data_IF_141399916198
#
_entry.id   IF_141399916198
#
_cell.length_a   1.000
_cell.length_b   1.000
_cell.length_c   1.000
_cell.angle_alpha   90.00
_cell.angle_beta   90.00
_cell.angle_gamma   90.00
#
_symmetry.space_group_name_H-M   'P 1'
#
loop_
_entity.id
_entity.type
_entity.pdbx_description
1 polymer ?
#
# COMPACT_ATOMS: atom_id res chain seq x y z
N UNK A 1 19.11 12.91 -37.64
CA UNK A 1 19.47 12.70 -36.17
C UNK A 1 18.34 13.15 -35.56
N UNK A 2 17.53 12.40 -34.92
CA UNK A 2 16.12 12.38 -34.48
C UNK A 2 15.82 13.50 -33.48
N UNK A 3 16.32 14.07 -32.98
CA UNK A 3 16.08 15.20 -32.14
C UNK A 3 15.30 14.89 -30.80
N UNK A 4 15.68 15.65 -29.83
CA UNK A 4 15.04 15.59 -28.72
C UNK A 4 13.76 15.89 -28.23
N UNK A 5 12.97 16.71 -29.46
CA UNK A 5 11.76 16.98 -29.33
C UNK A 5 10.66 16.13 -29.93
N UNK A 6 11.49 15.46 -31.11
CA UNK A 6 10.62 14.36 -31.04
C UNK A 6 10.23 13.24 -29.85
N UNK A 7 10.75 13.08 -29.50
CA UNK A 7 11.28 12.00 -28.25
C UNK A 7 10.12 12.28 -27.10
N UNK A 8 10.40 14.33 -26.62
CA UNK A 8 9.71 14.49 -25.82
C UNK A 8 7.83 14.75 -26.26
N UNK A 9 8.02 14.82 -27.42
CA UNK A 9 6.50 14.99 -28.23
C UNK A 9 5.84 13.58 -28.24
N UNK A 10 7.01 12.17 -28.33
CA UNK A 10 6.05 10.70 -28.11
C UNK A 10 6.18 10.60 -26.57
N UNK A 11 7.07 10.73 -25.78
CA UNK A 11 6.80 10.45 -24.47
C UNK A 11 5.46 11.08 -23.77
N UNK A 12 5.27 12.58 -24.09
CA UNK A 12 4.05 13.01 -23.72
C UNK A 12 2.96 12.68 -23.81
N UNK A 13 2.64 12.07 -25.57
CA UNK A 13 1.61 11.68 -26.36
C UNK A 13 1.81 10.42 -25.66
N UNK A 14 2.27 9.36 -25.15
CA UNK A 14 2.64 7.85 -24.74
C UNK A 14 1.95 8.24 -23.35
N UNK A 15 2.52 9.01 -22.60
CA UNK A 15 1.96 9.15 -21.36
C UNK A 15 0.29 9.43 -21.32
N UNK A 16 0.17 10.41 -22.23
CA UNK A 16 -1.68 10.53 -22.25
C UNK A 16 -2.40 9.33 -22.74
N UNK A 17 -2.12 8.59 -23.60
CA UNK A 17 -2.72 7.33 -24.38
C UNK A 17 -2.53 6.51 -23.30
N UNK A 18 -1.49 6.38 -22.17
CA UNK A 18 -1.21 5.57 -21.29
C UNK A 18 -2.50 5.35 -20.02
N UNK A 19 -2.65 6.93 -19.49
CA UNK A 19 -3.33 7.61 -18.63
C UNK A 19 -4.98 6.81 -18.91
N UNK A 20 -5.16 7.83 -20.25
CA UNK A 20 -6.58 7.13 -21.09
C UNK A 20 -6.70 5.88 -21.06
N UNK A 21 -6.21 4.68 -20.71
CA UNK A 21 -6.43 3.34 -20.98
C UNK A 21 -7.85 2.81 -19.97
N UNK A 22 -8.70 2.50 -21.31
CA UNK A 22 -10.21 2.23 -20.79
C UNK A 22 -10.00 0.60 -21.05
N UNK A 23 -9.89 0.00 -19.15
CA UNK A 23 -9.37 -1.41 -19.53
C UNK A 23 -10.87 -2.29 -19.48
N UNK A 24 -11.86 -1.43 -19.75
CA UNK A 24 -13.15 -2.32 -20.11
C UNK A 24 -13.42 -2.68 -21.68
N UNK A 25 -12.83 -1.07 -22.27
CA UNK A 25 -12.94 -1.28 -23.75
C UNK A 25 -11.75 -2.17 -24.09
N UNK A 26 -10.65 -2.27 -23.90
CA UNK A 26 -9.43 -2.51 -23.79
C UNK A 26 -9.69 -4.14 -24.28
N UNK A 27 -10.22 -5.09 -23.23
CA UNK A 27 -9.89 -6.36 -22.81
C UNK A 27 -11.45 -6.75 -23.16
N UNK A 28 -12.49 -6.03 -23.45
CA UNK A 28 -13.71 -6.90 -24.29
C UNK A 28 -14.37 -8.41 -23.56
N UNK A 29 -14.31 -7.78 -22.02
CA UNK A 29 -14.97 -8.88 -21.18
C UNK A 29 -13.92 -10.22 -21.08
N UNK A 30 -12.82 -10.07 -21.93
CA UNK A 30 -11.56 -11.12 -21.97
C UNK A 30 -11.09 -11.17 -20.57
N UNK A 31 -10.65 -12.04 -19.85
CA UNK A 31 -9.10 -12.02 -19.41
C UNK A 31 -8.04 -12.33 -19.86
N UNK A 32 -7.04 -11.44 -19.46
CA UNK A 32 -5.56 -11.24 -20.21
C UNK A 32 -4.84 -11.53 -19.38
N UNK A 33 -3.78 -12.32 -19.55
CA UNK A 33 -2.35 -12.42 -18.60
C UNK A 33 -1.60 -11.35 -18.43
N UNK A 34 -0.30 -11.22 -18.06
CA UNK A 34 0.82 -10.20 -17.62
C UNK A 34 1.40 -10.10 -18.99
N UNK A 35 1.44 -11.23 -19.50
CA UNK A 35 2.04 -11.01 -21.09
C UNK A 35 1.37 -10.21 -21.51
N UNK A 36 -0.26 -10.86 -22.13
CA UNK A 36 -1.14 -10.04 -23.08
C UNK A 36 -1.26 -8.59 -22.59
N UNK A 37 -0.73 -7.93 -21.42
CA UNK A 37 -1.56 -6.76 -21.03
C UNK A 37 -0.22 -6.12 -21.31
N UNK A 38 0.53 -6.71 -21.12
CA UNK A 38 2.33 -6.04 -21.03
C UNK A 38 2.40 -5.49 -23.30
N UNK A 39 2.10 -6.35 -24.12
CA UNK A 39 1.99 -6.73 -25.27
C UNK A 39 1.56 -5.43 -25.57
N UNK A 40 -0.18 -5.73 -25.05
CA UNK A 40 -1.01 -4.19 -25.30
C UNK A 40 -0.69 -2.58 -24.97
N UNK A 41 0.17 -2.96 -23.69
CA UNK A 41 0.81 -1.55 -23.83
C UNK A 41 1.67 -1.02 -24.92
N UNK A 42 2.81 -2.40 -25.06
CA UNK A 42 3.64 -1.99 -25.82
C UNK A 42 3.20 -1.75 -27.71
N UNK A 43 2.29 -2.47 -28.19
CA UNK A 43 1.66 -2.08 -28.95
C UNK A 43 0.51 -0.37 -29.06
N UNK A 44 0.25 -0.34 -28.14
CA UNK A 44 0.06 1.16 -28.02
C UNK A 44 1.12 2.12 -27.71
N UNK A 45 2.20 1.88 -27.25
CA UNK A 45 3.48 2.58 -27.51
C UNK A 45 3.95 2.98 -29.11
N UNK A 46 3.88 1.84 -29.48
CA UNK A 46 3.79 1.76 -30.84
C UNK A 46 3.15 2.52 -31.93
N UNK A 47 2.18 2.08 -31.75
CA UNK A 47 0.74 3.30 -32.17
C UNK A 47 1.22 4.77 -32.53
N UNK A 48 1.57 5.21 -30.95
CA UNK A 48 1.79 6.54 -30.81
C UNK A 48 3.09 7.07 -31.30
N UNK A 49 3.95 6.46 -31.69
CA UNK A 49 5.33 6.33 -31.91
C UNK A 49 5.23 6.74 -33.93
N UNK A 50 4.30 5.95 -34.10
CA UNK A 50 4.20 6.19 -35.55
C UNK A 50 3.14 7.25 -36.43
N UNK A 51 2.19 7.38 -34.80
CA UNK A 51 1.37 8.84 -35.20
C UNK A 51 2.18 10.03 -34.88
N UNK A 52 3.37 10.22 -34.08
CA UNK A 52 3.73 11.44 -33.75
C UNK A 52 4.59 10.95 -34.76
N UNK A 53 5.47 10.70 -35.46
CA UNK A 53 6.29 10.11 -36.48
C UNK A 53 6.04 10.80 -37.80
N UNK A 54 4.47 10.66 -38.21
CA UNK A 54 3.57 10.76 -39.20
C UNK A 54 3.53 12.36 -38.89
N UNK A 55 2.70 13.02 -37.72
CA UNK A 55 2.94 14.26 -37.64
C UNK A 55 4.12 14.95 -37.85
N UNK A 56 4.95 14.55 -37.10
CA UNK A 56 6.32 15.76 -37.32
C UNK A 56 6.57 15.43 -38.82
N UNK A 57 6.92 14.91 -39.83
CA UNK A 57 7.40 14.29 -41.09
C UNK A 57 6.25 15.22 -41.97
N UNK A 58 4.69 15.36 -41.53
CA UNK A 58 4.19 15.57 -42.53
C UNK A 58 4.26 17.17 -42.07
N UNK A 59 4.54 17.99 -40.85
CA UNK A 59 4.91 19.57 -40.61
C UNK A 59 6.30 19.88 -40.98
N UNK A 60 7.40 18.86 -41.20
CA UNK A 60 9.13 19.13 -41.97
C UNK A 60 9.02 19.48 -43.07
N UNK A 61 9.48 20.67 -43.53
CA UNK A 61 9.77 21.16 -44.89
C UNK A 61 11.17 20.67 -45.20
N UNK A 62 11.78 19.83 -44.62
CA UNK A 62 13.24 19.54 -44.88
C UNK A 62 12.96 17.74 -45.10
N UNK A 63 13.40 17.80 -46.52
CA UNK A 63 13.25 16.00 -47.05
C UNK A 63 14.03 15.11 -46.34
N UNK A 64 14.52 15.43 -44.74
CA UNK A 64 14.75 14.46 -44.15
C UNK A 64 13.60 13.68 -43.02
N UNK A 65 12.97 12.73 -43.80
CA UNK A 65 11.81 12.09 -43.47
C UNK A 65 12.85 11.27 -42.05
N UNK A 66 11.94 11.17 -40.83
CA UNK A 66 12.80 10.70 -39.45
C UNK A 66 11.61 9.07 -39.79
N UNK A 67 12.23 7.81 -39.41
CA UNK A 67 12.15 6.45 -39.59
C UNK A 67 11.51 6.30 -38.24
N UNK A 68 10.63 5.16 -38.01
CA UNK A 68 10.61 4.42 -36.87
C UNK A 68 11.82 3.79 -36.17
N UNK A 69 12.50 3.21 -37.07
CA UNK A 69 14.01 2.42 -36.63
C UNK A 69 14.87 3.40 -36.20
N UNK A 70 15.51 4.62 -36.46
CA UNK A 70 15.81 5.22 -36.45
C UNK A 70 15.40 5.64 -35.13
N UNK A 71 14.36 6.05 -34.80
CA UNK A 71 14.23 6.47 -33.23
C UNK A 71 13.54 4.96 -32.07
N UNK A 72 13.52 4.34 -32.66
CA UNK A 72 14.23 2.84 -31.98
C UNK A 72 15.24 2.53 -31.09
N UNK A 73 16.25 2.78 -32.62
CA UNK A 73 17.48 2.97 -32.60
C UNK A 73 18.32 3.93 -31.89
N UNK A 74 17.91 5.15 -31.41
CA UNK A 74 18.29 6.28 -30.48
C UNK A 74 17.67 5.97 -28.92
N UNK A 75 16.31 5.82 -29.15
CA UNK A 75 15.51 5.10 -27.74
C UNK A 75 16.47 3.73 -27.04
N UNK A 76 17.00 2.94 -28.00
CA UNK A 76 18.23 1.33 -27.59
C UNK A 76 19.49 2.57 -26.88
N UNK A 77 19.80 3.48 -27.50
CA UNK A 77 21.41 4.23 -26.92
C UNK A 77 21.01 5.18 -26.29
N UNK A 78 19.86 5.31 -25.79
CA UNK A 78 19.74 7.01 -25.11
C UNK A 78 20.47 6.90 -23.49
N UNK A 79 20.31 5.44 -22.92
CA UNK A 79 21.15 5.25 -21.73
C UNK A 79 22.79 5.30 -21.31
N UNK A 80 23.38 5.72 -22.85
CA UNK A 80 24.63 5.99 -22.90
C UNK A 80 24.73 7.54 -23.49
N UNK A 81 23.85 8.30 -23.73
CA UNK A 81 24.09 9.76 -24.09
C UNK A 81 23.55 10.75 -22.72
N UNK A 82 24.08 11.83 -22.55
CA UNK A 82 23.82 12.86 -21.87
C UNK A 82 22.39 13.44 -22.20
N UNK A 83 21.26 13.19 -21.52
CA UNK A 83 20.21 13.85 -21.52
C UNK A 83 19.81 15.08 -21.33
N UNK A 84 19.25 15.51 -22.12
CA UNK A 84 18.57 16.73 -21.55
C UNK A 84 17.05 16.76 -20.32
N UNK A 85 17.56 17.59 -19.16
CA UNK A 85 16.70 17.06 -17.96
C UNK A 85 15.24 16.58 -18.28
N UNK A 86 14.56 17.62 -18.86
CA UNK A 86 12.89 17.22 -19.57
C UNK A 86 12.98 16.05 -20.31
N UNK A 87 13.84 15.57 -20.97
CA UNK A 87 13.67 14.32 -21.51
C UNK A 87 13.91 13.30 -20.95
N UNK A 88 14.51 13.11 -19.64
CA UNK A 88 14.78 12.26 -18.49
C UNK A 88 13.44 12.37 -18.04
N UNK A 89 12.82 13.35 -17.42
CA UNK A 89 11.74 13.76 -16.58
C UNK A 89 10.57 12.97 -17.44
N UNK A 90 10.18 13.16 -18.87
CA UNK A 90 9.25 12.60 -19.63
C UNK A 90 9.47 11.36 -20.05
N UNK A 91 10.47 10.62 -19.80
CA UNK A 91 10.62 9.72 -19.71
C UNK A 91 10.86 8.19 -18.94
N UNK A 92 11.15 9.34 -17.69
CA UNK A 92 10.43 8.64 -16.13
C UNK A 92 8.98 8.85 -15.81
N UNK A 93 8.07 9.43 -16.33
CA UNK A 93 6.98 9.44 -16.10
C UNK A 93 6.24 8.68 -16.92
N UNK A 94 6.90 9.06 -18.38
CA UNK A 94 6.15 7.62 -18.95
C UNK A 94 6.32 6.34 -18.54
N UNK A 95 7.85 5.85 -18.14
CA UNK A 95 7.64 4.60 -17.30
C UNK A 95 6.64 4.66 -16.46
N UNK A 96 6.47 5.60 -15.75
CA UNK A 96 5.39 5.03 -14.53
C UNK A 96 4.10 5.25 -14.75
N UNK A 97 3.84 5.68 -15.91
CA UNK A 97 2.36 5.60 -17.12
C UNK A 97 2.26 4.10 -16.95
N UNK A 98 3.23 3.84 -17.46
CA UNK A 98 2.98 2.52 -18.76
C UNK A 98 2.68 1.51 -17.75
N UNK A 99 3.78 1.44 -16.49
CA UNK A 99 3.78 0.59 -14.83
C UNK A 99 2.24 0.76 -14.74
N UNK A 100 1.43 1.76 -14.56
CA UNK A 100 0.43 2.28 -13.56
C UNK A 100 -0.82 1.69 -15.04
N UNK A 101 -0.64 1.58 -16.24
CA UNK A 101 -1.54 0.72 -17.06
C UNK A 101 -1.46 0.11 -17.17
N UNK A 102 -0.57 -0.80 -17.22
CA UNK A 102 -0.31 -2.46 -17.50
C UNK A 102 -0.95 -2.88 -15.30
N UNK A 103 -0.49 -1.98 -14.51
CA UNK A 103 -1.14 -2.86 -13.36
C UNK A 103 -2.78 -2.27 -13.47
N UNK A 104 -2.93 -1.33 -13.76
CA UNK A 104 -4.65 -1.51 -13.75
C UNK A 104 -5.45 -2.26 -14.66
N UNK A 105 -4.64 -2.79 -16.11
CA UNK A 105 -5.26 -3.85 -16.82
C UNK A 105 -4.88 -5.21 -16.21
N UNK A 106 -4.24 -5.42 -15.44
CA UNK A 106 -4.29 -6.93 -15.00
C UNK A 106 -5.24 -6.74 -13.72
N UNK A 107 -5.42 -5.60 -13.15
CA UNK A 107 -6.37 -5.77 -12.14
C UNK A 107 -7.88 -5.66 -13.04
N UNK A 108 -7.64 -5.41 -13.56
CA UNK A 108 -8.95 -5.43 -14.29
C UNK A 108 -9.00 -6.77 -14.25
N UNK A 109 -8.21 -7.24 -15.43
CA UNK A 109 -8.40 -8.99 -15.66
C UNK A 109 -8.80 -9.67 -14.63
N UNK A 110 -7.85 -9.84 -13.87
CA UNK A 110 -7.65 -10.40 -12.82
C UNK A 110 -9.03 -10.78 -11.96
N UNK A 111 -9.60 -9.39 -11.88
CA UNK A 111 -11.01 -9.20 -10.73
C UNK A 111 -11.72 -10.16 -11.37
N UNK A 112 -12.20 -9.79 -12.86
CA UNK A 112 -13.23 -10.40 -13.74
C UNK A 112 -12.89 -12.56 -14.17
N UNK A 113 -11.86 -12.61 -13.55
CA UNK A 113 -11.63 -13.75 -14.08
C UNK A 113 -12.00 -14.89 -12.99
N UNK A 114 -13.04 -15.60 -13.11
CA UNK A 114 -13.39 -16.88 -12.22
C UNK A 114 -12.57 -17.65 -12.69
N UNK A 115 -11.43 -18.17 -12.07
CA UNK A 115 -10.84 -19.33 -12.59
C UNK A 115 -11.07 -19.73 -10.80
N UNK A 116 -11.57 -21.50 -10.57
CA UNK A 116 -11.03 -22.24 -9.88
C UNK A 116 -9.63 -22.51 -9.43
N UNK A 117 -9.17 -22.43 -8.27
CA UNK A 117 -7.85 -22.85 -8.07
C UNK A 117 -6.59 -23.46 -9.34
N UNK A 118 -6.30 -22.86 -10.00
CA UNK A 118 -4.95 -22.92 -10.79
C UNK A 118 -4.13 -23.31 -9.38
N UNK A 119 -3.37 -24.64 -9.91
CA UNK A 119 -2.14 -24.95 -9.29
C UNK A 119 -0.92 -23.75 -9.39
N UNK A 120 -1.30 -22.76 -8.86
CA UNK A 120 -0.38 -21.58 -8.68
C UNK A 120 0.93 -21.62 -8.44
N UNK A 121 1.34 -23.03 -8.25
CA UNK A 121 2.84 -23.29 -7.19
C UNK A 121 3.31 -24.76 -7.57
N UNK A 122 4.39 -24.53 -8.89
CA UNK A 122 4.91 -25.81 -8.77
C UNK A 122 6.61 -25.48 -8.30
N UNK A 123 7.14 -24.88 -8.14
CA UNK A 123 8.21 -24.88 -7.75
C UNK A 123 8.86 -24.69 -6.41
N UNK A 124 7.95 -24.46 -5.17
CA UNK A 124 7.91 -24.45 -3.37
C UNK A 124 8.80 -23.28 -3.03
N UNK A 125 9.55 -22.52 -4.08
CA UNK A 125 10.20 -21.08 -3.57
C UNK A 125 9.81 -20.11 -4.57
N UNK A 126 9.78 -18.58 -4.13
CA UNK A 126 9.37 -17.59 -4.65
C UNK A 126 10.61 -16.71 -5.36
N UNK A 127 10.85 -17.40 -6.93
CA UNK A 127 12.31 -16.81 -7.31
C UNK A 127 12.37 -15.08 -7.32
N UNK A 128 13.40 -14.49 -7.75
CA UNK A 128 13.88 -13.23 -7.41
C UNK A 128 13.01 -12.48 -8.44
N UNK A 129 13.03 -13.00 -9.77
CA UNK A 129 12.12 -12.18 -10.95
C UNK A 129 10.69 -12.07 -10.89
N UNK A 130 10.15 -12.90 -10.33
CA UNK A 130 8.83 -12.89 -9.74
C UNK A 130 8.30 -11.93 -8.55
N UNK A 131 9.49 -12.39 -7.43
CA UNK A 131 9.05 -11.35 -5.93
C UNK A 131 9.57 -9.80 -6.69
N UNK A 132 10.52 -9.35 -7.68
CA UNK A 132 10.23 -8.09 -8.12
C UNK A 132 9.70 -7.62 -8.84
N UNK A 133 8.95 -8.83 -9.61
CA UNK A 133 7.99 -8.12 -10.63
C UNK A 133 6.43 -8.09 -9.37
N UNK A 134 5.98 -8.92 -8.51
CA UNK A 134 4.88 -8.29 -7.63
C UNK A 134 5.36 -7.32 -6.79
N UNK A 135 6.80 -6.95 -6.35
CA UNK A 135 6.67 -6.11 -5.49
C UNK A 135 6.58 -4.91 -6.07
N UNK A 136 6.94 -4.70 -7.62
CA UNK A 136 6.80 -3.91 -8.56
C UNK A 136 5.21 -3.32 -9.18
N UNK A 137 4.99 -4.17 -9.19
CA UNK A 137 2.99 -4.24 -8.99
C UNK A 137 2.59 -4.18 -8.14
N UNK A 138 2.87 -4.24 -7.15
CA UNK A 138 2.17 -3.52 -5.95
C UNK A 138 2.41 -2.32 -5.29
N UNK A 139 3.72 -1.91 -5.86
CA UNK A 139 4.35 -0.38 -5.66
C UNK A 139 3.35 0.73 -6.77
N UNK A 140 3.03 -0.12 -7.81
CA UNK A 140 2.25 0.62 -9.40
C UNK A 140 0.54 0.47 -8.86
N UNK A 141 0.53 -0.34 -8.08
CA UNK A 141 -1.12 -0.41 -7.53
C UNK A 141 -1.68 0.78 -6.97
N UNK A 142 -0.63 0.92 -5.88
CA UNK A 142 -0.57 1.90 -4.65
C UNK A 142 -0.69 3.38 -4.83
N UNK A 143 -0.02 3.73 -6.34
CA UNK A 143 0.04 4.92 -7.25
C UNK A 143 -1.87 4.96 -7.91
N UNK A 144 -2.22 3.98 -7.90
CA UNK A 144 -3.46 4.07 -9.16
C UNK A 144 -4.56 4.91 -7.81
N UNK A 145 -5.34 5.76 -9.01
CA UNK A 145 -6.19 6.56 -8.11
C UNK A 145 -7.68 5.53 -7.54
N UNK A 146 -7.97 4.43 -8.69
CA UNK A 146 -8.94 3.49 -8.20
C UNK A 146 -8.65 2.79 -7.15
N UNK A 147 -7.57 2.49 -7.07
CA UNK A 147 -6.92 1.72 -5.82
C UNK A 147 -6.98 2.50 -4.33
N UNK A 148 -6.74 3.70 -4.72
CA UNK A 148 -6.64 5.15 -3.96
C UNK A 148 -8.55 5.35 -2.99
N UNK A 149 -8.76 5.14 -4.30
CA UNK A 149 -10.26 5.37 -3.83
C UNK A 149 -11.02 4.06 -3.02
N UNK A 150 -10.60 2.71 -3.73
CA UNK A 150 -11.43 1.71 -2.75
C UNK A 150 -10.57 1.90 -1.22
N UNK A 151 -9.53 2.21 -1.32
CA UNK A 151 -9.23 2.31 -0.04
C UNK A 151 -9.50 3.24 0.87
N UNK A 152 -10.08 4.36 0.42
CA UNK A 152 -10.56 5.75 0.98
C UNK A 152 -12.13 4.76 1.64
N UNK A 153 -12.98 4.61 0.89
CA UNK A 153 -14.52 4.80 1.14
C UNK A 153 -14.81 3.45 0.65
N UNK A 154 -14.13 2.29 0.19
CA UNK A 154 -14.92 1.12 -0.34
C UNK A 154 -15.30 1.35 -1.92
N UNK A 155 -14.70 1.96 -1.97
CA UNK A 155 -15.69 1.51 -3.24
C UNK A 155 -15.02 0.95 -4.58
N UNK A 156 -15.97 0.06 -5.07
CA UNK A 156 -15.41 -1.06 -6.44
C UNK A 156 -14.19 -0.34 -6.95
N UNK A 157 -13.03 -1.38 -7.22
CA UNK A 157 -12.16 -0.75 -7.87
C UNK A 157 -12.14 -0.27 -9.44
N UNK A 158 -13.88 -0.59 -9.93
CA UNK A 158 -13.88 -0.33 -11.52
C UNK A 158 -15.35 -0.28 -11.55
N UNK A 159 -16.31 0.22 -12.26
CA UNK A 159 -17.53 1.36 -12.12
C UNK A 159 -18.47 -0.40 -12.64
N UNK A 160 -17.78 -1.14 -13.08
CA UNK A 160 -18.67 -2.04 -13.63
C UNK A 160 -19.26 -3.26 -12.82
N UNK A 161 -18.00 -3.46 -11.32
CA UNK A 161 -17.71 -4.38 -10.73
C UNK A 161 -19.09 -3.87 -9.77
N UNK A 162 -20.07 -4.96 -9.03
CA UNK A 162 -20.64 -5.07 -7.96
C UNK A 162 -20.03 -5.01 -6.59
N UNK A 163 -20.17 -3.32 -5.12
CA UNK A 163 -19.54 -4.18 -4.22
C UNK A 163 -20.33 -5.31 -4.09
N UNK A 164 -19.42 -6.18 -3.34
CA UNK A 164 -20.00 -7.51 -2.71
C UNK A 164 -21.01 -6.78 -1.14
N UNK A 165 -22.03 -7.50 -1.74
CA UNK A 165 -23.39 -7.60 -1.25
C UNK A 165 -22.89 -7.73 0.53
N UNK A 166 -22.27 -8.86 0.64
CA UNK A 166 -21.92 -9.93 1.91
C UNK A 166 -20.53 -9.88 2.70
N UNK A 167 -19.87 -8.52 2.54
CA UNK A 167 -19.02 -8.50 2.93
C UNK A 167 -18.62 -7.06 3.40
N UNK A 168 -19.94 -6.34 4.03
CA UNK A 168 -19.55 -5.07 4.05
C UNK A 168 -18.88 -4.75 5.80
N UNK A 169 -18.64 -5.48 6.49
CA UNK A 169 -17.90 -5.68 7.58
C UNK A 169 -16.29 -5.92 7.63
N UNK A 170 -16.47 -7.02 6.80
CA UNK A 170 -14.23 -7.42 6.62
C UNK A 170 -13.62 -6.62 5.95
N UNK A 171 -14.37 -5.93 4.85
CA UNK A 171 -13.78 -4.54 3.74
C UNK A 171 -13.68 -3.14 4.84
N UNK A 172 -14.03 -3.25 5.84
CA UNK A 172 -14.30 -1.91 6.38
C UNK A 172 -12.85 -1.30 6.42
N UNK A 173 -12.16 -1.68 6.62
CA UNK A 173 -10.23 -1.29 6.86
C UNK A 173 -9.72 -1.39 5.83
N UNK A 174 -9.08 -0.21 5.43
CA UNK A 174 -8.45 0.14 4.39
C UNK A 174 -7.14 -1.15 4.12
N UNK A 175 -6.30 -1.70 5.73
CA UNK A 175 -5.92 -2.83 5.61
C UNK A 175 -6.25 -4.05 4.74
N UNK A 176 -7.69 -4.49 4.63
CA UNK A 176 -8.02 -5.93 4.46
C UNK A 176 -8.49 -5.01 3.05
N UNK A 177 -8.57 -3.92 2.66
CA UNK A 177 -8.72 -3.41 0.73
C UNK A 177 -7.52 -3.89 0.12
N UNK A 178 -6.34 -3.28 0.64
CA UNK A 178 -5.04 -3.55 0.10
C UNK A 178 -4.66 -4.80 0.10
N UNK A 179 -5.22 -5.36 1.55
CA UNK A 179 -4.43 -6.95 1.24
C UNK A 179 -5.25 -7.64 -0.20
N UNK A 180 -6.33 -7.45 0.03
CA UNK A 180 -6.95 -8.06 -1.20
C UNK A 180 -6.80 -7.48 -2.71
N UNK A 181 -6.19 -6.00 -2.74
CA UNK A 181 -4.89 -6.00 -4.11
C UNK A 181 -4.29 -7.10 -4.40
N UNK A 182 -3.22 -7.06 -3.02
CA UNK A 182 -1.91 -7.61 -3.31
C UNK A 182 -2.44 -9.10 -3.47
N UNK A 183 -3.66 -9.88 -3.21
CA UNK A 183 -4.04 -11.19 -3.45
C UNK A 183 -3.98 -11.29 -4.79
N UNK A 184 -4.68 -9.94 -5.65
CA UNK A 184 -5.12 -10.42 -7.04
C UNK A 184 -3.66 -10.21 -7.87
N UNK A 185 -3.18 -9.35 -7.59
CA UNK A 185 -1.47 -9.03 -7.93
C UNK A 185 -0.67 -10.18 -7.92
N UNK A 186 -0.55 -11.18 -6.65
CA UNK A 186 -0.21 -12.04 -6.95
C UNK A 186 -0.48 -13.32 -7.85
N UNK A 187 -1.64 -13.46 -7.82
CA UNK A 187 -2.46 -14.58 -8.51
C UNK A 187 -2.23 -13.93 -9.76
N UNK A 188 -2.28 -12.98 -10.69
CA UNK A 188 -1.28 -12.54 -11.93
C UNK A 188 -0.30 -13.09 -11.94
N UNK A 189 0.77 -12.84 -10.97
CA UNK A 189 2.39 -13.36 -11.32
C UNK A 189 2.36 -14.25 -11.18
N UNK A 190 1.29 -16.13 -10.99
CA UNK A 190 1.24 -16.89 -11.31
C UNK A 190 1.82 -17.32 -9.63
N UNK A 191 1.03 -16.61 -8.19
CA UNK A 191 1.91 -17.43 -7.02
C UNK A 191 0.58 -17.61 -6.35
N UNK A 192 0.42 -18.25 -5.23
CA UNK A 192 -0.68 -18.61 -4.50
C UNK A 192 -0.39 -17.65 -3.53
N UNK A 193 -1.52 -16.59 -3.32
CA UNK A 193 -1.34 -15.31 -2.20
C UNK A 193 -0.40 -15.70 -0.78
N UNK A 194 -1.73 -16.38 -0.01
CA UNK A 194 -0.77 -17.09 1.11
C UNK A 194 1.00 -17.72 1.41
N UNK A 195 1.12 -18.12 0.11
CA UNK A 195 2.40 -18.24 0.16
C UNK A 195 3.53 -16.94 -0.24
N UNK A 196 2.84 -16.18 -0.92
CA UNK A 196 3.81 -14.88 -0.82
C UNK A 196 3.56 -14.60 0.65
N UNK A 197 2.65 -14.17 1.16
CA UNK A 197 2.62 -13.26 2.46
C UNK A 197 3.92 -14.70 3.16
N UNK A 198 3.10 -16.05 3.41
CA UNK A 198 4.89 -16.68 4.14
C UNK A 198 6.15 -16.26 3.35
N UNK A 199 6.71 -16.35 2.33
CA UNK A 199 7.84 -15.95 2.14
C UNK A 199 8.04 -14.29 2.26
N UNK A 200 7.40 -13.66 2.11
CA UNK A 200 8.24 -12.17 2.56
C UNK A 200 7.95 -12.40 3.93
N UNK A 201 7.38 -13.27 4.53
CA UNK A 201 7.60 -12.95 6.36
C UNK A 201 8.67 -13.76 6.68
N UNK A 202 9.42 -14.99 6.11
CA UNK A 202 10.35 -15.66 5.62
C UNK A 202 11.78 -14.93 5.08
N UNK A 203 11.91 -14.03 4.50
CA UNK A 203 12.72 -13.65 3.86
C UNK A 203 13.05 -12.18 4.16
N UNK A 204 12.26 -11.06 4.93
CA UNK A 204 12.25 -9.94 5.02
C UNK A 204 12.00 -9.67 6.67
N UNK A 205 10.93 -10.81 7.53
CA UNK A 205 10.62 -9.97 8.56
C UNK A 205 10.91 -11.28 9.98
N UNK A 206 11.05 -12.15 9.70
CA UNK A 206 11.70 -13.59 10.38
C UNK A 206 13.02 -13.19 10.58
N UNK A 207 13.96 -12.63 11.92
CA UNK A 207 15.45 -12.50 12.10
C UNK A 207 15.91 -14.03 11.96
N UNK A 208 15.63 -14.72 11.95
CA UNK A 208 16.00 -16.26 12.21
C UNK A 208 16.71 -16.68 11.16
N UNK A 209 15.53 -16.46 10.27
CA UNK A 209 15.62 -16.87 8.54
C UNK A 209 16.19 -15.79 7.64
N UNK A 210 16.04 -14.50 8.06
CA UNK A 210 16.76 -13.43 7.13
C UNK A 210 17.98 -13.70 7.23
N UNK A 211 18.94 -14.21 7.86
CA UNK A 211 20.74 -13.49 8.08
C UNK A 211 21.01 -15.48 6.97
N UNK A 212 20.41 -16.47 7.10
CA UNK A 212 20.55 -17.20 6.13
C UNK A 212 19.87 -17.37 4.28
N UNK A 213 18.84 -16.30 4.06
CA UNK A 213 18.01 -16.36 2.91
C UNK A 213 19.02 -15.87 2.27
N UNK A 214 18.73 -16.81 0.89
CA UNK A 214 18.89 -16.29 -0.73
C UNK A 214 18.66 -14.89 -0.80
N UNK A 215 18.22 -14.16 -0.46
CA UNK A 215 17.92 -12.75 -0.57
C UNK A 215 18.65 -11.74 0.32
N UNK A 216 19.53 -12.29 1.44
CA UNK A 216 20.44 -11.34 2.35
C UNK A 216 21.32 -10.67 1.56
N UNK A 217 21.88 -10.50 0.89
CA UNK A 217 22.76 -10.09 -0.10
C UNK A 217 22.25 -8.75 -1.24
N UNK A 218 20.97 -9.17 -1.41
CA UNK A 218 20.56 -8.33 -2.61
C UNK A 218 19.77 -7.52 -2.38
N UNK A 219 20.51 -6.07 -2.13
CA UNK A 219 20.48 -4.96 -1.92
C UNK A 219 18.98 -4.46 -2.42
N UNK A 220 18.76 -4.56 -3.81
CA UNK A 220 17.71 -4.26 -4.76
C UNK A 220 16.61 -4.65 -4.37
N UNK A 221 16.08 -6.03 -3.99
CA UNK A 221 15.05 -6.14 -3.64
C UNK A 221 14.97 -6.00 -2.09
N UNK A 222 15.63 -5.68 -0.86
CA UNK A 222 15.59 -4.97 -0.16
C UNK A 222 15.22 -3.52 0.20
N UNK A 223 15.85 -2.76 -1.00
CA UNK A 223 15.46 -1.52 -0.98
C UNK A 223 13.79 -1.41 -1.68
N UNK A 224 13.35 -2.07 -2.67
CA UNK A 224 12.25 -2.30 -3.10
C UNK A 224 11.22 -2.49 -2.32
N UNK A 225 11.76 -3.63 -1.24
CA UNK A 225 11.04 -4.25 -0.29
C UNK A 225 10.70 -2.66 0.81
N UNK A 226 11.22 -2.32 1.02
CA UNK A 226 11.34 -1.53 2.05
C UNK A 226 10.63 -0.01 1.45
N UNK A 227 10.64 0.06 0.58
CA UNK A 227 9.94 1.41 -0.16
C UNK A 227 8.33 1.12 -0.37
N UNK A 228 8.03 -0.44 -0.70
CA UNK A 228 6.44 -0.86 -0.76
C UNK A 228 5.90 -0.24 0.38
N UNK A 229 6.77 -1.08 1.68
CA UNK A 229 6.21 -1.25 2.60
C UNK A 229 5.49 0.37 3.65
N UNK A 230 7.03 1.39 3.25
CA UNK A 230 6.43 3.00 3.66
C UNK A 230 5.27 3.69 2.60
N UNK A 231 5.30 3.42 1.04
CA UNK A 231 4.35 3.81 0.63
C UNK A 231 2.76 2.65 0.90
N UNK A 232 2.81 1.67 1.88
CA UNK A 232 1.90 0.87 2.02
C UNK A 232 0.91 1.56 3.30
N UNK A 233 1.79 2.12 3.84
CA UNK A 233 1.80 2.56 5.67
C UNK A 233 1.04 4.02 5.16
N UNK A 234 1.76 4.71 4.41
CA UNK A 234 1.66 6.32 4.14
C UNK A 234 0.36 6.49 3.40
N UNK A 235 -0.06 5.10 2.57
CA UNK A 235 -1.33 5.16 1.72
C UNK A 235 -2.68 4.73 2.87
N UNK A 236 -2.30 3.61 3.47
CA UNK A 236 -3.41 3.27 4.30
C UNK A 236 -3.42 4.09 5.71
N UNK A 237 -2.54 4.93 6.09
CA UNK A 237 -2.54 6.14 6.97
C UNK A 237 -3.25 6.73 6.63
N UNK A 238 -3.39 7.58 4.96
CA UNK A 238 -3.71 8.35 4.32
C UNK A 238 -5.40 8.15 4.38
N UNK A 239 -5.55 7.15 3.81
CA UNK A 239 -7.13 6.40 3.56
C UNK A 239 -7.76 6.39 5.05
N UNK A 240 -7.45 5.81 6.38
CA UNK A 240 -7.51 5.61 6.99
C UNK A 240 -8.46 7.07 8.02
N UNK A 241 -7.71 8.45 7.23
CA UNK A 241 -7.89 9.74 7.95
C UNK A 241 -8.87 10.05 6.95
N UNK A 242 -9.27 9.31 5.82
CA UNK A 242 -10.88 10.11 4.97
C UNK A 242 -11.80 9.14 4.66
N UNK A 243 -11.82 7.67 5.73
CA UNK A 243 -12.30 6.95 6.55
C UNK A 243 -13.43 7.67 6.50
N UNK A 244 -14.85 7.54 6.37
CA UNK A 244 -15.87 8.54 6.90
C UNK A 244 -16.15 8.37 8.88
N UNK A 245 -16.14 9.45 9.40
CA UNK A 245 -15.92 9.07 10.98
C UNK A 245 -17.28 8.61 11.74
N UNK A 246 -18.25 8.64 10.78
CA UNK A 246 -19.70 7.89 10.45
C UNK A 246 -19.16 6.22 11.06
N UNK A 247 -18.33 5.65 10.43
CA UNK A 247 -17.79 4.34 10.70
C UNK A 247 -16.83 3.99 11.57
N UNK A 248 -16.13 4.99 12.24
CA UNK A 248 -15.40 4.94 13.56
C UNK A 248 -16.13 5.87 14.56
N UNK A 249 -17.05 6.10 14.32
CA UNK A 249 -17.66 7.26 15.69
C UNK A 249 -18.73 5.94 16.23
N UNK A 250 -18.36 5.85 17.16
CA UNK A 250 -19.49 5.51 18.37
C UNK A 250 -20.40 5.97 19.16
N UNK A 251 -20.44 7.18 18.28
CA UNK A 251 -21.61 8.36 18.88
C UNK A 251 -22.74 7.96 18.98
N UNK A 252 -23.53 7.00 18.69
CA UNK A 252 -24.62 6.05 18.99
C UNK A 252 -24.23 5.07 19.89
N UNK A 253 -23.31 5.18 20.09
CA UNK A 253 -22.65 3.66 21.04
C UNK A 253 -22.08 4.11 22.52
N UNK A 254 -21.85 5.84 22.93
CA UNK A 254 -21.30 6.99 23.87
C UNK A 254 -20.01 6.78 23.79
N UNK A 255 -19.46 6.27 22.91
CA UNK A 255 -18.18 6.60 22.39
C UNK A 255 -17.48 8.55 21.92
N UNK A 256 -16.69 9.28 22.55
CA UNK A 256 -17.11 10.40 22.06
C UNK A 256 -14.86 10.67 21.82
N UNK A 257 -14.42 10.56 21.34
CA UNK A 257 -12.85 10.73 20.67
C UNK A 257 -13.38 12.09 20.41
N UNK A 258 -13.50 13.17 21.46
CA UNK A 258 -12.94 14.18 21.24
C UNK A 258 -11.46 15.26 20.89
N UNK A 259 -10.78 14.99 19.76
CA UNK A 259 -9.99 16.05 19.83
C UNK A 259 -9.56 17.25 20.17
N UNK A 260 -8.90 17.27 21.32
CA UNK A 260 -8.89 17.94 22.47
C UNK A 260 -7.53 18.84 21.91
N UNK A 261 -7.55 19.45 20.93
CA UNK A 261 -6.34 20.78 21.01
C UNK A 261 -5.53 20.56 19.32
N UNK A 262 -5.95 21.43 18.31
CA UNK A 262 -4.98 21.86 17.07
C UNK A 262 -4.04 22.76 17.70
N UNK A 263 -3.01 22.84 18.27
CA UNK A 263 -2.28 23.89 18.28
C UNK A 263 -1.75 24.49 17.14
N UNK A 264 -2.37 25.64 16.80
CA UNK A 264 -2.32 26.35 15.26
C UNK A 264 -0.53 27.62 15.91
N UNK A 265 0.41 27.13 15.15
CA UNK A 265 1.14 28.08 15.44
C UNK A 265 1.01 29.30 13.94
N UNK A 266 0.51 30.27 14.71
CA UNK A 266 -0.14 31.43 13.32
C UNK A 266 1.07 32.34 12.84
N UNK A 267 1.56 32.09 11.67
CA UNK A 267 2.32 33.23 11.14
C UNK A 267 2.34 34.03 10.62
N UNK A 268 1.87 34.97 10.39
CA UNK A 268 1.91 36.16 9.80
C UNK A 268 0.32 36.93 9.19
N UNK A 269 -0.34 38.15 9.83
CA UNK A 269 -0.96 39.31 9.23
C UNK A 269 -0.70 39.21 7.73
N UNK A 270 -1.96 38.50 6.76
CA UNK A 270 -2.00 38.84 5.52
C UNK A 270 -3.49 38.68 5.05
N UNK A 271 -4.50 39.60 5.07
CA UNK A 271 -5.70 39.14 4.01
C UNK A 271 -6.15 38.72 2.92
N UNK A 272 -6.16 37.50 2.79
CA UNK A 272 -6.54 36.86 2.26
C UNK A 272 -7.94 35.96 2.15
N UNK A 273 -9.13 35.84 1.95
CA UNK A 273 -10.50 35.08 2.11
C UNK A 273 -9.93 34.00 1.36
N UNK A 274 -9.09 32.94 1.14
CA UNK A 274 -8.90 31.81 0.83
C UNK A 274 -8.92 30.72 1.95
N UNK A 275 -10.21 29.43 1.37
CA UNK A 275 -9.91 28.28 2.64
C UNK A 275 -8.25 28.20 2.40
N UNK A 276 -7.77 27.07 3.69
CA UNK A 276 -6.65 26.56 3.90
C UNK A 276 -6.74 25.63 2.66
N UNK A 277 -5.82 25.85 1.90
CA UNK A 277 -5.36 24.02 1.44
C UNK A 277 -4.26 23.48 1.98
N UNK A 278 -5.05 22.18 2.50
CA UNK A 278 -3.89 21.29 2.84
C UNK A 278 -2.30 21.45 2.88
N UNK A 279 -1.36 21.74 3.85
CA UNK A 279 -0.97 21.53 4.15
C UNK A 279 -0.55 20.40 4.45
N UNK A 280 -0.44 19.30 3.48
CA UNK A 280 0.21 18.25 4.47
C UNK A 280 1.75 18.30 5.41
N UNK A 281 1.51 18.29 6.58
CA UNK A 281 2.11 18.72 7.82
C UNK A 281 2.97 17.24 7.71
N UNK A 282 4.19 17.35 6.83
CA UNK A 282 5.13 16.09 6.50
C UNK A 282 5.90 16.60 8.11
N UNK A 283 5.50 15.28 9.16
CA UNK A 283 6.07 14.99 9.93
C UNK A 283 7.65 15.31 9.57
N UNK A 284 8.68 15.79 10.58
CA UNK A 284 10.16 15.70 10.22
C UNK A 284 10.45 14.33 10.69
N UNK A 285 11.26 13.47 9.67
CA UNK A 285 11.58 11.97 9.52
C UNK A 285 12.05 11.47 10.36
N UNK A 286 12.39 12.40 11.77
CA UNK A 286 12.80 12.13 12.78
C UNK A 286 11.04 11.45 14.17
N UNK A 287 10.30 12.59 14.10
CA UNK A 287 9.28 11.86 14.56
C UNK A 287 8.72 10.56 14.53
N UNK A 288 8.21 10.34 12.64
CA UNK A 288 7.97 9.37 12.07
C UNK A 288 8.91 8.14 12.72
N UNK A 289 10.38 8.15 12.46
CA UNK A 289 11.27 7.10 13.29
C UNK A 289 10.89 7.26 14.44
N UNK A 290 10.40 8.15 15.00
CA UNK A 290 10.11 7.84 17.07
C UNK A 290 8.93 6.71 16.50
N UNK A 291 7.98 7.33 16.27
CA UNK A 291 6.60 6.75 15.92
C UNK A 291 6.78 5.17 15.43
N UNK A 292 7.70 4.82 15.02
CA UNK A 292 8.14 3.42 13.87
C UNK A 292 8.61 2.93 16.01
N UNK A 293 9.56 3.55 15.96
CA UNK A 293 10.41 2.81 17.40
C UNK A 293 9.17 2.35 18.29
N UNK A 294 8.35 3.46 19.01
CA UNK A 294 7.59 2.95 19.85
C UNK A 294 6.54 1.88 19.49
N UNK A 295 6.08 2.27 17.88
CA UNK A 295 5.34 0.46 17.45
C UNK A 295 5.76 -0.60 17.58
N UNK A 296 7.21 -0.95 17.33
CA UNK A 296 8.15 -1.70 17.11
C UNK A 296 8.41 -2.37 18.44
N UNK A 297 8.43 -1.29 19.71
CA UNK A 297 9.19 -1.76 21.10
C UNK A 297 7.32 -2.31 21.66
N UNK A 298 5.99 -1.58 21.62
CA UNK A 298 5.25 -2.06 21.42
C UNK A 298 4.73 -3.73 21.11
N UNK A 299 5.14 -3.80 19.80
CA UNK A 299 5.30 -4.90 19.37
C UNK A 299 5.81 -6.35 19.94
N UNK A 300 7.23 -5.95 20.40
CA UNK A 300 7.99 -6.75 21.04
C UNK A 300 7.38 -7.11 22.15
N UNK A 301 6.85 -6.25 23.13
CA UNK A 301 6.61 -6.11 24.66
C UNK A 301 5.31 -7.28 24.50
N UNK A 302 4.45 -7.17 23.42
CA UNK A 302 3.59 -8.10 23.02
C UNK A 302 3.33 -9.60 22.83
N UNK A 303 4.49 -9.47 22.05
CA UNK A 303 5.56 -10.73 22.34
C UNK A 303 5.87 -11.83 23.12
N UNK A 304 6.93 -10.68 23.43
CA UNK A 304 7.37 -11.10 24.70
C UNK A 304 6.15 -11.87 25.96
N UNK A 305 5.06 -11.32 26.28
CA UNK A 305 4.04 -10.84 26.83
C UNK A 305 3.28 -12.96 26.86
N UNK A 306 3.16 -12.80 25.32
CA UNK A 306 2.41 -13.70 25.05
C UNK A 306 3.29 -15.25 25.26
N UNK A 307 4.67 -15.15 24.96
CA UNK A 307 5.75 -16.13 25.10
C UNK A 307 5.61 -16.75 26.61
N UNK A 308 5.40 -15.54 27.55
CA UNK A 308 5.39 -15.46 28.92
C UNK A 308 4.26 -16.39 29.53
N UNK A 309 3.22 -16.06 28.54
CA UNK A 309 1.79 -16.54 28.86
C UNK A 309 1.74 -18.35 28.57
N UNK A 310 2.71 -18.38 27.03
CA UNK A 310 2.78 -19.61 26.42
C UNK A 310 3.85 -20.51 27.41
N UNK A 311 4.87 -19.85 27.77
CA UNK A 311 5.85 -20.96 28.82
C UNK A 311 5.16 -21.37 30.32
N UNK A 312 4.29 -21.01 30.68
CA UNK A 312 3.14 -20.92 32.17
C UNK A 312 2.22 -22.05 31.55
N UNK A 313 2.57 -22.92 33.00
CA UNK A 313 1.90 -24.59 33.32
C UNK A 313 0.34 -24.04 32.72
N UNK A 314 -0.83 -24.72 32.02
CA UNK A 314 -1.94 -23.82 32.27
C UNK A 314 -2.87 -23.81 33.26
N UNK A 315 -2.19 -24.32 34.13
CA UNK A 315 -3.00 -23.50 35.56
C UNK A 315 -2.01 -22.39 36.25
N UNK A 316 -1.12 -22.36 35.62
CA UNK A 316 -0.70 -20.83 36.23
C UNK A 316 -0.75 -20.03 35.39
N UNK A 317 -1.40 -20.04 33.80
CA UNK A 317 -1.61 -19.39 33.19
C UNK A 317 -3.00 -18.68 33.27
N UNK A 318 -3.81 -20.08 33.75
CA UNK A 318 -5.19 -19.65 34.19
C UNK A 318 -5.11 -18.98 35.56
N UNK A 319 -4.53 -18.98 36.73
CA UNK A 319 -4.46 -18.27 37.65
C UNK A 319 -3.83 -16.69 37.09
N UNK A 320 -3.62 -16.64 36.18
CA UNK A 320 -2.28 -15.54 35.88
C UNK A 320 -3.19 -14.91 35.49
N UNK A 321 -4.26 -14.90 34.42
CA UNK A 321 -5.02 -14.55 33.83
C UNK A 321 -6.30 -14.04 34.26
N UNK A 322 -6.44 -14.73 35.07
CA UNK A 322 -7.62 -14.34 36.56
C UNK A 322 -7.35 -13.23 37.31
N UNK A 323 -6.17 -13.07 37.80
CA UNK A 323 -5.59 -12.01 38.70
C UNK A 323 -5.46 -10.59 37.48
N UNK A 324 -4.92 -11.08 36.30
CA UNK A 324 -5.26 -10.00 35.77
C UNK A 324 -6.42 -9.41 34.93
N UNK A 325 -7.32 -10.39 34.53
CA UNK A 325 -8.38 -9.97 34.56
C UNK A 325 -9.33 -9.22 36.00
N UNK A 326 -9.01 -9.58 37.34
CA UNK A 326 -9.48 -8.80 38.18
C UNK A 326 -8.46 -7.19 38.06
N UNK A 327 -7.54 -7.08 37.57
CA UNK A 327 -6.86 -5.57 37.58
C UNK A 327 -7.42 -4.79 37.01
N UNK A 328 -7.76 -5.68 35.45
CA UNK A 328 -8.36 -5.11 34.53
C UNK A 328 -9.79 -4.42 34.94
N UNK A 329 -10.56 -4.69 35.74
CA UNK A 329 -11.95 -4.75 36.16
C UNK A 329 -11.75 -3.91 37.40
N UNK A 330 -10.82 -3.69 38.15
CA UNK A 330 -10.80 -2.59 39.29
C UNK A 330 -10.17 -1.39 38.73
N UNK A 331 -9.27 -1.76 37.49
CA UNK A 331 -8.92 -0.70 36.83
C UNK A 331 -9.95 0.08 35.67
N UNK A 332 -10.51 -0.80 34.78
CA UNK A 332 -11.65 0.17 34.77
C UNK A 332 -12.78 1.08 35.14
N UNK A 333 -12.81 0.29 36.41
CA UNK A 333 -13.96 0.66 37.43
C UNK A 333 -13.18 2.40 38.01
N UNK A 334 -12.31 1.98 38.16
CA UNK A 334 -11.60 3.26 38.68
C UNK A 334 -11.95 4.30 37.45
N UNK A 335 -11.43 3.97 36.38
CA UNK A 335 -11.45 5.07 35.22
C UNK A 335 -12.69 5.61 34.56
N UNK A 336 -13.59 4.46 34.75
CA UNK A 336 -15.21 5.12 34.86
C UNK A 336 -15.36 5.90 35.65
N UNK A 337 -15.19 5.64 36.96
CA UNK A 337 -15.77 6.45 38.43
C UNK A 337 -14.84 8.36 38.22
N UNK A 338 -13.84 8.36 37.07
CA UNK A 338 -13.00 9.37 37.24
C UNK A 338 -14.01 10.21 36.02
N UNK A 339 -14.30 11.57 36.26
CA UNK A 339 -14.76 11.84 35.09
C UNK A 339 -13.82 12.72 33.91
N UNK A 340 -13.87 12.53 32.39
CA UNK A 340 -13.61 12.76 31.16
C UNK A 340 -13.08 14.20 31.97
N UNK A 341 -11.12 14.17 32.14
CA UNK A 341 -10.65 15.18 32.43
C UNK A 341 -8.83 15.02 33.17
N UNK A 342 -8.17 15.85 33.38
CA UNK A 342 -6.90 16.07 33.49
C UNK A 342 -6.59 14.63 34.33
N UNK A 343 -7.40 14.60 35.50
CA UNK A 343 -7.22 13.67 36.22
C UNK A 343 -7.32 12.48 35.89
N UNK A 344 -8.46 12.07 34.85
CA UNK A 344 -8.31 10.84 34.38
C UNK A 344 -6.86 10.31 33.20
N UNK A 345 -6.43 11.74 33.18
CA UNK A 345 -5.50 11.14 32.28
C UNK A 345 -4.38 11.58 32.85
N UNK A 346 -3.88 11.34 34.16
CA UNK A 346 -2.89 11.98 35.23
C UNK A 346 -3.22 10.34 36.04
N UNK A 347 -3.96 9.65 35.85
CA UNK A 347 -4.34 8.39 36.51
C UNK A 347 -3.94 7.05 35.76
N UNK A 348 -4.45 7.28 34.24
CA UNK A 348 -3.68 6.56 33.13
C UNK A 348 -1.99 6.49 33.09
N UNK A 349 -1.46 7.52 33.19
CA UNK A 349 -0.16 7.60 33.11
C UNK A 349 0.63 7.43 34.28
N UNK A 350 -0.27 7.31 35.59
CA UNK A 350 0.54 7.21 36.90
C UNK A 350 0.28 5.55 36.84
N UNK A 351 -0.19 4.56 36.16
CA UNK A 351 -0.34 2.88 35.64
C UNK A 351 1.23 2.79 35.83
N UNK A 352 1.51 1.92 37.21
CA UNK A 352 2.39 1.11 37.49
C UNK A 352 2.88 0.17 36.60
N UNK A 353 4.46 -0.25 35.97
CA UNK A 353 4.82 -0.52 34.74
C UNK A 353 4.14 -2.72 34.82
N UNK A 354 3.86 -2.92 36.07
CA UNK A 354 3.61 -4.55 36.58
C UNK A 354 2.08 -4.35 36.01
N UNK A 355 1.10 -3.22 36.50
CA UNK A 355 -0.26 -3.49 36.30
C UNK A 355 -0.81 -3.17 34.48
N UNK A 356 0.40 -2.28 34.15
CA UNK A 356 0.36 -2.30 32.82
C UNK A 356 0.61 -3.79 31.85
N UNK A 357 1.79 -4.07 32.26
CA UNK A 357 1.93 -5.88 31.62
C UNK A 357 0.38 -6.06 31.87
N UNK A 358 -0.18 -6.68 33.45
CA UNK A 358 -1.54 -7.38 33.48
C UNK A 358 -2.71 -7.09 32.18
N UNK A 359 -2.51 -5.54 32.85
CA UNK A 359 -3.54 -5.35 31.66
C UNK A 359 -3.45 -5.49 29.98
N UNK A 360 -2.34 -5.26 29.54
CA UNK A 360 -1.72 -6.17 28.45
C UNK A 360 -1.88 -7.21 27.93
N UNK A 361 -1.50 -8.31 28.80
CA UNK A 361 -1.73 -9.36 28.73
C UNK A 361 -3.22 -10.08 28.92
N UNK A 362 -4.06 -9.65 29.81
CA UNK A 362 -5.73 -9.79 29.81
C UNK A 362 -6.23 -9.39 28.78
N UNK A 363 -5.56 -8.32 27.75
CA UNK A 363 -6.00 -7.77 26.50
C UNK A 363 -5.90 -9.08 25.42
N UNK A 364 -4.54 -8.92 25.28
CA UNK A 364 -3.70 -9.64 24.04
C UNK A 364 -4.70 -11.16 23.73
N UNK A 365 -4.81 -12.12 24.99
CA UNK A 365 -5.67 -13.23 25.55
C UNK A 365 -6.90 -12.99 24.95
N UNK A 366 -7.94 -11.86 25.76
CA UNK A 366 -9.26 -12.16 25.02
C UNK A 366 -9.23 -12.08 23.56
N UNK A 367 -8.58 -10.34 23.11
CA UNK A 367 -8.40 -10.37 21.78
C UNK A 367 -8.24 -11.49 20.25
N UNK A 368 -7.87 -12.85 21.40
CA UNK A 368 -7.49 -14.14 20.64
C UNK A 368 -8.09 -15.64 20.31
N UNK A 369 -8.15 -15.18 21.67
CA UNK A 369 -9.33 -16.74 22.56
C UNK A 369 -10.71 -16.18 22.34
N UNK A 370 -11.09 -15.40 23.19
CA UNK A 370 -12.55 -14.70 23.40
C UNK A 370 -12.22 -14.67 24.89
N UNK A 371 -13.44 -14.40 25.62
CA UNK A 371 -13.70 -14.08 27.42
C UNK A 371 -14.00 -15.91 27.78
N UNK A 372 -14.77 -16.91 27.11
CA UNK A 372 -14.83 -18.03 27.33
C UNK A 372 -14.14 -18.99 27.74
N UNK A 373 -12.74 -18.33 27.45
CA UNK A 373 -11.67 -19.49 27.58
C UNK A 373 -10.93 -19.54 29.51
N UNK A 374 -11.40 -18.09 29.82
CA UNK A 374 -10.88 -18.02 31.42
C UNK A 374 -10.98 -18.84 32.55
#
# INVERSE_FOLDING_TARGET
>A
MVSDEILLTFFRQCRKALVEVDCKEALRNETWTTAECRRFILDKQRHVLSSTLSTYNQKSTDNSRVSTEEVQERLTNIKKEALSRQLEAAMTENDASARQALCKLILYSETHRETPNQDLQNDGRLNRSKLLEYLGLCQSAITLECVEQNLRDNTPLFDDLQAPKDEPTAMAYPQKRLEKVQQILAKAVGLEPRFVTSELTRIFVDPATAATCEYSDDQECRDVFRRLIVQMQTTVANASLHSDPTTLSDRDKGGVTRVVAVQYSEVGDGSSSDAPKKNTMELPQEEQIRQIRVVSEAKKLQEELLKELEDLSPEDRKQKLKYARQVSDVFLQSVIKLPPGPERIRFLQTVDPEKSKLLTMYKLWVSMHGEDDL
#
